data_IF_102641026670
#
_entry.id   IF_102641026670
#
_cell.length_a   1.000
_cell.length_b   1.000
_cell.length_c   1.000
_cell.angle_alpha   90.00
_cell.angle_beta   90.00
_cell.angle_gamma   90.00
#
_symmetry.space_group_name_H-M   'P 1'
#
loop_
_entity.id
_entity.type
_entity.pdbx_description
1 polymer ?
#
# COMPACT_ATOMS: atom_id res chain seq x y z
N UNK A 1 3.87 13.01 -8.11
CA UNK A 1 4.57 11.57 -7.74
C UNK A 1 4.08 10.40 -8.89
N UNK A 2 4.83 9.90 -9.74
CA UNK A 2 4.04 8.89 -10.58
C UNK A 2 3.91 7.52 -10.13
N UNK A 3 2.73 7.21 -10.04
CA UNK A 3 2.44 6.12 -9.39
C UNK A 3 2.69 4.69 -10.74
N UNK A 4 3.02 4.11 -10.27
CA UNK A 4 3.54 2.64 -10.95
C UNK A 4 2.23 1.84 -11.67
N UNK A 5 1.86 1.35 -12.90
CA UNK A 5 0.37 1.15 -13.25
C UNK A 5 0.72 -0.28 -12.33
N UNK A 6 1.38 -1.23 -12.00
CA UNK A 6 1.76 -2.28 -11.56
C UNK A 6 0.34 -1.94 -9.72
N UNK A 7 1.27 -1.14 -9.08
CA UNK A 7 0.95 -0.42 -7.73
C UNK A 7 -0.68 -0.30 -8.06
N UNK A 8 -1.14 0.55 -8.89
CA UNK A 8 -2.87 1.02 -9.74
C UNK A 8 -3.43 -0.45 -9.50
N UNK A 9 -2.97 -1.21 -10.68
CA UNK A 9 -3.94 -3.06 -11.02
C UNK A 9 -3.64 -3.20 -9.27
N UNK A 10 -2.70 -3.82 -8.54
CA UNK A 10 -2.77 -4.09 -7.27
C UNK A 10 -3.89 -3.80 -6.15
N UNK A 11 -4.03 -2.40 -6.31
CA UNK A 11 -5.35 -1.20 -5.64
C UNK A 11 -6.39 -1.94 -5.96
N UNK A 12 -6.70 -2.04 -7.70
CA UNK A 12 -8.03 -2.39 -8.10
C UNK A 12 -7.96 -3.69 -7.81
N UNK A 13 -7.47 -5.05 -7.69
CA UNK A 13 -7.40 -6.08 -7.24
C UNK A 13 -8.02 -6.19 -5.61
N UNK A 14 -7.34 -5.71 -4.81
CA UNK A 14 -7.68 -5.58 -3.14
C UNK A 14 -8.98 -4.41 -3.01
N UNK A 15 -9.59 -4.00 -4.29
CA UNK A 15 -10.79 -3.57 -4.02
C UNK A 15 -12.00 -4.77 -4.30
N UNK A 16 -11.48 -6.11 -5.41
CA UNK A 16 -12.53 -6.89 -5.82
C UNK A 16 -12.12 -7.82 -4.69
N UNK A 17 -10.59 -7.96 -4.09
CA UNK A 17 -10.68 -8.88 -2.72
C UNK A 17 -12.00 -8.76 -1.60
N UNK A 18 -11.96 -7.35 -1.12
CA UNK A 18 -12.62 -6.65 -0.19
C UNK A 18 -14.22 -7.01 -0.80
N UNK A 19 -14.46 -6.92 -1.79
CA UNK A 19 -15.90 -6.89 -1.96
C UNK A 19 -15.99 -8.52 -2.23
N UNK A 20 -15.46 -9.42 -2.50
CA UNK A 20 -15.62 -10.96 -2.43
C UNK A 20 -15.77 -11.18 -0.97
N UNK A 21 -15.08 -10.94 -0.02
CA UNK A 21 -15.23 -10.90 1.48
C UNK A 21 -16.60 -10.49 2.11
N UNK A 22 -17.25 -9.43 1.66
CA UNK A 22 -18.36 -8.52 2.29
C UNK A 22 -19.54 -9.49 2.63
N UNK A 23 -19.41 -10.43 1.98
CA UNK A 23 -20.59 -11.80 2.18
C UNK A 23 -20.21 -12.24 3.33
N UNK A 24 -19.17 -12.94 3.24
CA UNK A 24 -18.83 -13.97 4.51
C UNK A 24 -18.36 -12.91 5.64
N UNK A 25 -18.25 -11.75 5.55
CA UNK A 25 -17.90 -11.06 6.63
C UNK A 25 -19.16 -10.83 7.23
N UNK A 26 -20.42 -10.36 6.74
CA UNK A 26 -21.42 -10.57 7.08
C UNK A 26 -22.31 -11.57 8.07
N UNK A 27 -22.11 -12.83 7.17
CA UNK A 27 -22.21 -14.44 7.55
C UNK A 27 -21.32 -14.68 9.09
N UNK A 28 -20.38 -14.46 8.88
CA UNK A 28 -19.57 -14.43 9.84
C UNK A 28 -19.67 -13.53 11.01
N UNK A 29 -20.11 -12.04 11.09
CA UNK A 29 -20.28 -11.62 12.68
C UNK A 29 -22.00 -12.39 12.62
N UNK A 30 -22.83 -12.97 11.89
CA UNK A 30 -24.25 -13.05 12.39
C UNK A 30 -23.82 -14.34 13.16
N UNK A 31 -23.22 -15.56 12.53
CA UNK A 31 -22.47 -16.45 13.33
C UNK A 31 -21.61 -16.23 15.05
N UNK A 32 -20.84 -15.14 14.66
CA UNK A 32 -20.23 -14.69 15.88
C UNK A 32 -21.17 -14.79 16.83
N UNK A 33 -22.46 -13.60 16.79
CA UNK A 33 -22.97 -13.09 17.44
C UNK A 33 -23.77 -14.97 18.52
N UNK A 34 -24.33 -15.68 17.27
CA UNK A 34 -24.78 -16.82 17.55
C UNK A 34 -24.24 -17.50 18.58
N UNK A 35 -22.55 -18.25 18.06
CA UNK A 35 -21.38 -18.83 18.91
C UNK A 35 -21.54 -17.99 19.90
N UNK A 36 -21.59 -16.61 20.42
CA UNK A 36 -21.32 -16.24 21.92
C UNK A 36 -22.50 -16.19 22.57
N UNK A 37 -23.23 -16.56 21.69
CA UNK A 37 -24.62 -17.03 23.46
C UNK A 37 -24.68 -18.42 23.28
N UNK A 38 -23.97 -19.57 22.29
CA UNK A 38 -23.97 -20.96 23.32
C UNK A 38 -22.44 -21.30 23.61
N UNK A 39 -22.03 -20.42 23.87
CA UNK A 39 -20.47 -21.16 24.54
C UNK A 39 -20.43 -21.94 24.64
N UNK A 40 -20.57 -23.43 24.47
CA UNK A 40 -19.63 -24.62 24.97
C UNK A 40 -18.24 -24.29 24.23
N UNK A 41 -16.99 -25.24 25.00
CA UNK A 41 -15.73 -25.79 24.73
C UNK A 41 -15.18 -26.00 23.68
N UNK A 42 -16.20 -26.60 22.85
CA UNK A 42 -15.59 -27.32 22.28
C UNK A 42 -15.76 -27.10 20.34
N UNK A 43 -15.53 -27.52 19.54
CA UNK A 43 -15.50 -27.17 18.18
C UNK A 43 -16.16 -26.19 17.89
N UNK A 44 -16.84 -25.20 18.60
CA UNK A 44 -17.44 -23.76 18.16
C UNK A 44 -16.07 -22.69 18.73
N UNK A 45 -14.89 -22.83 19.60
CA UNK A 45 -13.77 -22.06 19.94
C UNK A 45 -12.96 -21.91 17.52
N UNK A 46 -13.18 -22.77 17.49
CA UNK A 46 -11.91 -23.08 15.92
C UNK A 46 -13.05 -21.90 14.83
N UNK A 47 -14.75 -22.14 14.71
CA UNK A 47 -15.12 -21.77 14.20
C UNK A 47 -15.52 -20.18 14.35
N UNK A 48 -15.35 -19.54 15.98
CA UNK A 48 -15.22 -18.64 16.18
C UNK A 48 -13.72 -18.10 16.04
N UNK A 49 -12.63 -18.45 16.00
CA UNK A 49 -11.34 -18.26 15.11
C UNK A 49 -11.53 -17.59 13.62
N UNK A 50 -12.41 -18.77 13.35
CA UNK A 50 -12.45 -18.99 11.79
C UNK A 50 -12.98 -17.47 11.34
N UNK A 51 -14.41 -17.40 11.90
CA UNK A 51 -14.83 -16.55 11.68
C UNK A 51 -14.11 -14.50 12.03
N UNK A 52 -13.69 -14.70 13.37
CA UNK A 52 -13.17 -13.51 14.00
C UNK A 52 -12.00 -13.19 12.60
N UNK A 53 -11.44 -14.25 12.29
CA UNK A 53 -10.29 -13.52 11.26
C UNK A 53 -10.67 -13.42 10.06
N UNK A 54 -11.60 -13.74 9.27
CA UNK A 54 -12.02 -13.73 8.04
C UNK A 54 -13.20 -11.86 8.04
N UNK A 55 -13.16 -11.51 8.97
CA UNK A 55 -13.57 -10.04 9.33
C UNK A 55 -13.28 -8.80 8.76
N UNK A 56 -11.68 -8.96 9.42
CA UNK A 56 -10.46 -7.64 8.76
C UNK A 56 -10.26 -8.08 7.69
N UNK A 57 -10.48 -8.58 6.71
CA UNK A 57 -10.13 -8.92 5.16
C UNK A 57 -10.50 -8.18 4.49
N UNK A 58 -11.52 -7.85 4.79
CA UNK A 58 -12.82 -6.46 4.03
C UNK A 58 -12.12 -5.10 4.03
N UNK A 59 -11.97 -4.74 5.42
CA UNK A 59 -11.28 -3.36 5.54
C UNK A 59 -9.74 -3.57 5.31
N UNK A 60 -8.97 -4.57 5.48
CA UNK A 60 -7.37 -4.40 5.19
C UNK A 60 -7.27 -4.44 4.05
N UNK A 61 -8.30 -4.92 3.63
CA UNK A 61 -8.57 -4.87 2.09
C UNK A 61 -8.81 -3.62 0.90
N UNK A 62 -9.28 -3.28 1.55
CA UNK A 62 -9.72 -1.72 1.15
C UNK A 62 -9.20 -0.44 1.34
N UNK A 63 -9.19 -0.50 3.05
CA UNK A 63 -7.98 0.54 3.18
C UNK A 63 -6.55 0.15 2.55
N UNK A 64 -6.13 -1.25 1.96
CA UNK A 64 -4.80 -1.10 1.41
C UNK A 64 -4.77 -0.86 0.05
N UNK A 65 -6.28 -1.01 -0.18
CA UNK A 65 -6.24 -0.44 -1.79
C UNK A 65 -6.17 1.21 -1.78
N UNK A 66 -6.85 2.08 -0.87
CA UNK A 66 -6.88 3.21 -0.66
C UNK A 66 -5.26 3.23 -0.44
N UNK A 67 -4.40 3.41 0.10
CA UNK A 67 -3.04 3.23 0.63
C UNK A 67 -1.98 3.43 -0.75
N UNK A 68 -2.30 2.27 -2.04
CA UNK A 68 -2.17 1.67 -2.99
C UNK A 68 -2.26 2.86 -3.90
N UNK A 69 -3.17 3.58 -4.14
CA UNK A 69 -3.76 4.90 -5.01
C UNK A 69 -3.06 6.22 -4.78
N UNK A 70 -2.97 6.57 -2.99
CA UNK A 70 -2.26 7.59 -2.41
C UNK A 70 -0.58 7.45 -2.71
N UNK A 71 -0.10 6.33 -3.38
CA UNK A 71 1.57 5.89 -3.54
C UNK A 71 2.16 5.59 -2.26
N UNK A 72 1.35 5.33 -1.20
CA UNK A 72 2.13 4.64 0.01
C UNK A 72 1.98 3.30 0.12
N UNK A 73 3.11 2.78 -0.77
CA UNK A 73 3.55 1.61 -1.18
C UNK A 73 3.40 0.73 -0.52
N UNK A 74 4.25 0.91 0.83
CA UNK A 74 4.80 0.39 2.10
C UNK A 74 3.76 -0.17 3.20
N UNK A 75 2.87 1.13 3.06
CA UNK A 75 1.33 0.76 3.97
C UNK A 75 0.30 -0.54 3.32
N UNK A 76 0.56 -0.09 1.50
CA UNK A 76 -0.24 -0.60 1.00
C UNK A 76 -0.34 -2.26 0.98
N UNK A 77 1.15 -2.26 1.51
CA UNK A 77 1.61 -3.79 0.91
C UNK A 77 1.37 -4.78 2.10
N UNK A 78 1.73 -3.79 3.59
CA UNK A 78 1.43 -4.36 4.83
C UNK A 78 0.12 -4.68 4.88
N UNK A 79 -0.81 -4.27 4.47
CA UNK A 79 -2.59 -4.48 4.29
C UNK A 79 -2.64 -5.35 3.89
N UNK A 80 -2.30 -6.10 2.63
CA UNK A 80 -2.37 -6.86 1.24
C UNK A 80 -2.12 -7.96 1.90
N UNK A 81 -0.38 -8.13 2.58
CA UNK A 81 0.09 -9.13 3.13
C UNK A 81 -1.21 -9.51 4.62
N UNK A 82 -1.67 -8.55 5.37
CA UNK A 82 -2.61 -8.74 6.05
C UNK A 82 -3.72 -9.65 5.46
N UNK A 83 -4.07 -8.86 5.07
CA UNK A 83 -5.54 -9.48 4.26
C UNK A 83 -5.30 -10.77 4.11
N UNK A 84 -4.31 -11.84 3.26
CA UNK A 84 -3.92 -12.35 2.87
C UNK A 84 -3.30 -13.53 3.62
N UNK A 85 -2.96 -13.08 5.17
CA UNK A 85 -2.22 -14.08 6.04
C UNK A 85 -3.72 -14.23 6.80
N UNK A 86 -4.85 -13.40 7.16
CA UNK A 86 -5.96 -13.31 7.91
C UNK A 86 -6.94 -14.48 7.28
N UNK A 87 -6.98 -14.43 5.91
CA UNK A 87 -7.25 -15.38 5.19
C UNK A 87 -6.82 -17.32 5.20
N UNK A 88 -5.73 -17.37 5.77
CA UNK A 88 -5.07 -18.35 5.58
C UNK A 88 -5.35 -18.80 6.70
N UNK A 89 -5.35 -17.79 7.86
CA UNK A 89 -5.68 -18.44 9.65
C UNK A 89 -7.15 -18.71 9.55
N UNK A 90 -8.06 -17.82 8.71
CA UNK A 90 -9.52 -18.31 9.03
C UNK A 90 -9.90 -20.02 7.99
N UNK A 91 -8.94 -20.19 6.83
CA UNK A 91 -8.94 -21.31 6.31
C UNK A 91 -8.65 -22.42 7.03
N UNK A 92 -7.13 -22.61 7.55
CA UNK A 92 -6.57 -23.66 9.04
C UNK A 92 -7.64 -23.81 9.88
N UNK A 93 -8.60 -22.50 10.80
CA UNK A 93 -9.19 -22.51 11.81
C UNK A 93 -10.64 -23.32 11.22
N UNK A 94 -11.12 -22.96 9.79
CA UNK A 94 -12.22 -24.03 9.87
C UNK A 94 -11.84 -25.20 9.38
N UNK A 95 -10.49 -25.48 8.59
CA UNK A 95 -10.25 -27.30 8.06
C UNK A 95 -10.29 -27.92 9.58
N UNK A 96 -9.50 -27.55 10.47
CA UNK A 96 -9.36 -27.94 11.67
C UNK A 96 -11.04 -27.91 12.37
N UNK A 97 -11.57 -27.21 12.54
CA UNK A 97 -12.95 -27.43 12.86
C UNK A 97 -13.63 -28.50 12.31
N UNK A 98 -13.81 -28.64 11.05
CA UNK A 98 -14.49 -29.96 10.26
C UNK A 98 -13.71 -31.11 10.39
N UNK A 99 -12.35 -30.92 10.44
CA UNK A 99 -11.75 -31.92 11.07
C UNK A 99 -11.98 -32.41 12.58
N UNK A 100 -12.96 -31.78 13.28
CA UNK A 100 -13.32 -32.07 14.78
C UNK A 100 -14.40 -32.95 15.09
N UNK A 101 -15.56 -32.77 13.73
CA UNK A 101 -16.79 -33.29 13.80
C UNK A 101 -17.04 -34.71 12.27
N UNK A 102 -15.52 -35.06 12.25
CA UNK A 102 -15.80 -36.65 11.80
C UNK A 102 -15.42 -35.83 10.36
N UNK A 103 -15.25 -34.89 9.39
CA UNK A 103 -15.41 -34.92 8.36
C UNK A 103 -14.10 -35.30 7.85
N UNK A 104 -14.12 -36.24 6.58
CA UNK A 104 -12.38 -36.39 6.06
C UNK A 104 -11.58 -35.25 5.84
N UNK A 105 -10.25 -35.19 5.60
CA UNK A 105 -9.65 -34.33 5.29
C UNK A 105 -9.82 -33.41 4.15
N UNK A 106 -10.05 -34.27 3.09
CA UNK A 106 -10.56 -33.89 1.69
C UNK A 106 -11.56 -32.86 1.31
N UNK A 107 -12.42 -33.40 2.14
CA UNK A 107 -13.63 -32.58 1.81
C UNK A 107 -13.74 -31.51 2.92
N UNK A 108 -13.00 -31.76 4.04
CA UNK A 108 -12.57 -30.35 4.58
C UNK A 108 -12.00 -29.44 3.99
N UNK A 109 -10.83 -29.34 3.34
CA UNK A 109 -10.16 -28.53 2.40
C UNK A 109 -10.91 -28.38 1.23
N UNK A 110 -11.73 -29.22 0.81
CA UNK A 110 -12.75 -28.63 -0.43
C UNK A 110 -13.80 -27.47 0.02
N UNK A 111 -14.49 -27.78 0.69
CA UNK A 111 -15.33 -26.98 1.59
C UNK A 111 -14.49 -25.67 1.58
N UNK A 112 -13.50 -25.35 1.95
CA UNK A 112 -12.97 -24.06 2.60
C UNK A 112 -12.29 -23.36 1.31
N UNK A 113 -11.72 -24.07 0.06
CA UNK A 113 -10.83 -23.93 -1.09
C UNK A 113 -12.59 -23.02 -2.04
N UNK A 114 -13.05 -24.78 -2.10
CA UNK A 114 -14.63 -24.05 -3.30
C UNK A 114 -15.68 -23.74 -2.72
N UNK A 115 -15.90 -23.21 -1.22
CA UNK A 115 -16.88 -22.96 -0.78
C UNK A 115 -17.80 -23.93 -0.38
N UNK A 116 -19.10 -23.42 0.76
CA UNK A 116 -20.22 -24.87 0.75
C UNK A 116 -21.11 -25.40 -0.09
N UNK A 117 -21.34 -26.79 -0.12
CA UNK A 117 -22.09 -26.94 -0.79
C UNK A 117 -23.30 -26.63 -0.67
N UNK A 118 -24.60 -25.26 -1.82
CA UNK A 118 -25.31 -24.52 -1.26
C UNK A 118 -25.25 -23.57 -1.62
N UNK A 119 -23.62 -23.19 -1.43
CA UNK A 119 -23.39 -21.46 -1.38
C UNK A 119 -23.77 -21.16 -2.85
N UNK A 120 -24.16 -19.69 -2.76
CA UNK A 120 -24.80 -19.13 -3.91
C UNK A 120 -23.28 -18.50 -4.80
N UNK A 121 -23.19 -18.37 -5.89
CA UNK A 121 -22.29 -17.69 -6.57
C UNK A 121 -21.01 -16.34 -5.96
N UNK A 122 -21.81 -15.94 -5.13
CA UNK A 122 -21.14 -14.93 -4.29
C UNK A 122 -20.04 -15.44 -2.60
N UNK A 123 -21.09 -16.48 -2.41
CA UNK A 123 -20.39 -17.44 -1.36
C UNK A 123 -18.85 -17.71 -1.83
N UNK A 124 -18.96 -18.76 -3.33
CA UNK A 124 -17.84 -19.34 -4.09
C UNK A 124 -17.23 -18.38 -4.38
N UNK A 125 -17.37 -17.22 -4.46
CA UNK A 125 -16.15 -16.28 -4.65
C UNK A 125 -15.54 -15.42 -3.42
N UNK A 126 -16.43 -15.85 -2.25
CA UNK A 126 -15.40 -15.54 -1.30
C UNK A 126 -14.24 -16.22 -0.56
N UNK A 127 -14.21 -17.82 -1.07
CA UNK A 127 -13.47 -18.58 -0.99
C UNK A 127 -12.14 -18.31 -1.42
N UNK A 128 -12.02 -19.43 -2.52
CA UNK A 128 -10.43 -19.28 -2.98
C UNK A 128 -10.49 -18.33 -4.22
N UNK A 129 -11.13 -17.40 -4.42
CA UNK A 129 -11.10 -16.50 -5.71
C UNK A 129 -10.47 -14.90 -4.52
N UNK A 130 -11.62 -14.78 -3.50
CA UNK A 130 -10.38 -13.46 -2.64
C UNK A 130 -9.30 -14.11 -2.22
N UNK A 131 -8.43 -15.15 -2.05
CA UNK A 131 -7.53 -15.44 -1.46
C UNK A 131 -6.62 -15.43 -3.00
N UNK A 132 -7.03 -15.84 -4.36
CA UNK A 132 -6.23 -15.89 -5.53
C UNK A 132 -6.23 -13.94 -5.73
N UNK A 133 -7.20 -13.10 -5.31
CA UNK A 133 -7.05 -11.91 -5.94
C UNK A 133 -6.41 -11.05 -4.82
N UNK A 134 -6.29 -11.19 -3.55
CA UNK A 134 -5.48 -10.76 -2.33
C UNK A 134 -3.92 -10.92 -2.85
N UNK A 135 -3.54 -12.10 -3.28
CA UNK A 135 -2.33 -12.79 -3.08
C UNK A 135 -1.71 -11.98 -4.11
N UNK A 136 -2.31 -12.03 -5.75
CA UNK A 136 -1.81 -11.35 -6.76
C UNK A 136 -2.10 -9.98 -6.47
N UNK A 137 -2.81 -9.38 -5.62
CA UNK A 137 -2.46 -7.95 -5.60
C UNK A 137 -1.31 -7.56 -4.79
N UNK A 138 -1.01 -8.49 -3.75
CA UNK A 138 0.02 -8.52 -2.73
C UNK A 138 1.61 -8.55 -3.46
N UNK A 139 1.74 -9.18 -4.68
CA UNK A 139 2.76 -9.69 -5.44
C UNK A 139 2.84 -7.86 -6.27
N UNK A 140 1.70 -8.23 -6.73
CA UNK A 140 1.89 -6.79 -7.66
C UNK A 140 2.45 -5.51 -6.84
N UNK A 141 1.49 -4.97 -6.02
CA UNK A 141 1.95 -4.20 -4.93
C UNK A 141 3.84 -3.94 -4.80
N UNK A 142 4.07 -5.26 -4.13
CA UNK A 142 5.49 -5.61 -3.91
C UNK A 142 6.07 -6.03 -5.03
N UNK A 143 5.75 -5.84 -6.49
CA UNK A 143 6.72 -5.72 -7.42
C UNK A 143 6.31 -3.82 -7.80
N UNK A 144 5.70 -3.17 -7.46
CA UNK A 144 5.18 -2.05 -7.93
C UNK A 144 6.41 -0.76 -6.95
N UNK A 145 6.60 -1.64 -5.45
CA UNK A 145 7.13 -0.58 -4.54
C UNK A 145 8.94 -1.27 -4.99
N UNK A 146 9.17 -1.85 -5.40
CA UNK A 146 10.58 -1.90 -5.49
C UNK A 146 11.39 -1.09 -6.60
N UNK A 147 12.24 -0.25 -5.88
CA UNK A 147 13.07 0.18 -6.90
C UNK A 147 13.60 -0.27 -8.39
N UNK A 148 13.32 0.74 -9.47
CA UNK A 148 13.33 -0.06 -10.71
C UNK A 148 15.04 0.05 -11.22
N UNK A 149 15.45 -0.88 -11.73
CA UNK A 149 17.23 -0.67 -12.20
C UNK A 149 17.32 0.74 -12.78
N UNK A 150 16.30 1.20 -13.52
CA UNK A 150 16.71 2.74 -14.10
C UNK A 150 16.68 3.54 -12.80
N UNK A 151 15.74 3.45 -11.92
CA UNK A 151 16.00 4.00 -10.67
C UNK A 151 17.00 4.02 -9.82
N UNK A 152 17.33 2.80 -10.23
CA UNK A 152 18.84 2.51 -9.13
C UNK A 152 20.06 2.83 -10.13
N UNK A 153 19.68 2.87 -10.74
CA UNK A 153 21.40 3.25 -11.63
C UNK A 153 21.07 4.72 -11.76
N UNK A 154 20.11 5.45 -11.64
CA UNK A 154 20.36 7.03 -11.93
C UNK A 154 20.14 7.58 -10.34
N UNK A 155 20.02 6.90 -9.55
CA UNK A 155 20.55 7.39 -8.11
C UNK A 155 21.90 6.52 -7.85
N UNK A 156 22.32 5.50 -8.27
CA UNK A 156 24.03 5.72 -8.26
C UNK A 156 24.98 6.50 -8.83
N UNK A 157 23.91 6.48 -10.08
CA UNK A 157 25.17 7.93 -11.27
C UNK A 157 25.40 9.21 -10.05
N UNK A 158 24.07 9.68 -10.18
CA UNK A 158 23.72 10.80 -9.27
C UNK A 158 24.79 10.93 -7.73
N UNK A 159 24.57 9.61 -7.23
CA UNK A 159 25.88 9.35 -5.87
C UNK A 159 27.15 9.64 -6.79
N UNK A 160 27.56 8.85 -7.50
CA UNK A 160 28.98 9.32 -8.66
C UNK A 160 29.68 10.32 -8.73
N UNK A 161 28.41 11.16 -9.41
CA UNK A 161 28.46 12.47 -10.08
C UNK A 161 29.13 13.28 -8.93
N UNK A 162 27.97 13.30 -7.98
CA UNK A 162 28.18 13.74 -6.39
C UNK A 162 29.54 13.30 -5.52
N UNK A 163 29.89 12.52 -5.95
CA UNK A 163 31.21 11.88 -4.86
C UNK A 163 32.91 12.50 -5.54
N UNK A 164 32.37 13.02 -6.45
CA UNK A 164 33.93 14.21 -7.40
C UNK A 164 33.63 15.45 -7.00
N UNK A 165 32.16 15.73 -6.58
CA UNK A 165 32.53 17.04 -5.86
C UNK A 165 32.96 17.05 -4.49
N UNK A 166 34.23 17.64 -4.45
CA UNK A 166 34.40 17.98 -3.07
C UNK A 166 34.34 19.30 -3.11
N UNK A 167 33.45 19.70 -2.43
CA UNK A 167 33.07 21.07 -1.74
C UNK A 167 34.24 22.10 -1.65
N UNK A 168 34.20 23.34 -2.51
CA UNK A 168 35.77 24.55 -2.28
C UNK A 168 36.29 24.20 -1.48
N UNK A 169 37.22 23.48 -0.72
CA UNK A 169 38.06 23.65 0.34
C UNK A 169 37.93 25.31 0.62
N UNK A 170 37.69 25.42 2.05
CA UNK A 170 37.57 26.56 2.43
C UNK A 170 38.78 27.45 1.51
N UNK A 171 38.26 28.45 0.85
CA UNK A 171 39.17 29.19 0.39
C UNK A 171 40.24 29.71 0.87
N UNK A 172 41.14 30.51 1.54
CA UNK A 172 42.48 31.07 2.53
C UNK A 172 41.27 32.46 2.41
N UNK A 173 40.93 32.90 4.00
CA UNK A 173 40.02 33.74 3.55
C UNK A 173 40.49 34.85 2.75
N UNK A 174 39.67 35.19 1.59
CA UNK A 174 39.60 36.18 0.58
C UNK A 174 39.96 37.37 1.51
N UNK A 175 40.40 38.65 1.38
CA UNK A 175 40.31 39.91 1.83
C UNK A 175 39.13 40.17 1.78
N UNK A 176 38.25 41.07 2.74
CA UNK A 176 36.94 41.31 2.68
C UNK A 176 36.41 42.34 1.37
N UNK A 177 36.08 41.44 0.23
CA UNK A 177 35.26 41.83 -0.31
C UNK A 177 34.65 43.19 -0.15
N UNK A 178 34.53 44.52 -0.63
CA UNK A 178 33.17 45.46 -0.55
C UNK A 178 31.93 45.19 -0.13
N UNK A 179 31.80 45.83 1.04
CA UNK A 179 30.02 45.52 1.54
C UNK A 179 29.08 45.02 0.32
N UNK A 180 28.34 44.44 0.71
CA UNK A 180 27.03 44.16 -0.21
C UNK A 180 26.36 45.18 -0.17
N UNK A 181 26.47 45.29 -1.75
CA UNK A 181 25.97 46.71 -2.76
C UNK A 181 24.13 46.20 -2.57
N UNK A 182 23.92 47.56 -2.24
CA UNK A 182 22.65 47.61 -1.62
C UNK A 182 21.47 46.90 -2.54
N UNK A 183 20.14 46.74 -2.65
CA UNK A 183 18.97 46.66 -3.48
C UNK A 183 18.37 47.44 -3.74
N UNK A 184 18.01 47.81 -5.24
CA UNK A 184 17.12 48.38 -5.88
C UNK A 184 15.95 47.51 -6.23
N UNK A 185 14.91 48.36 -6.61
CA UNK A 185 13.38 48.32 -7.06
C UNK A 185 13.48 48.77 -8.47
N UNK A 186 12.76 47.18 -9.30
CA UNK A 186 13.00 47.82 -10.73
C UNK A 186 11.51 48.74 -10.96
N UNK A 187 12.19 49.70 -12.07
CA UNK A 187 11.16 50.83 -12.32
C UNK A 187 9.47 50.05 -13.16
N UNK A 188 10.01 49.38 -13.78
CA UNK A 188 9.05 48.52 -14.76
C UNK A 188 8.03 47.21 -13.72
N UNK A 189 8.72 46.35 -13.27
CA UNK A 189 7.93 45.29 -12.38
C UNK A 189 8.10 45.70 -11.09
N UNK A 190 8.56 46.47 -9.99
CA UNK A 190 8.60 46.48 -8.78
C UNK A 190 9.58 45.22 -8.14
N UNK A 191 10.60 44.05 -8.81
CA UNK A 191 11.22 43.13 -8.14
C UNK A 191 12.35 43.57 -7.88
N UNK A 192 13.11 43.13 -6.43
CA UNK A 192 14.19 43.62 -5.89
C UNK A 192 15.40 42.79 -6.88
N UNK A 193 16.49 43.52 -7.07
CA UNK A 193 17.65 43.29 -7.61
C UNK A 193 18.98 43.84 -7.49
N UNK A 194 19.41 43.45 -7.00
CA UNK A 194 21.16 44.26 -6.81
C UNK A 194 21.04 45.53 -7.34
N UNK A 195 21.68 46.13 -6.70
CA UNK A 195 22.05 47.69 -7.27
C UNK A 195 22.77 48.05 -8.26
N UNK A 196 24.12 47.19 -8.37
CA UNK A 196 24.60 47.25 -9.40
C UNK A 196 24.06 45.96 -11.02
N UNK A 197 23.25 46.06 -11.29
CA UNK A 197 22.43 45.05 -12.33
C UNK A 197 22.21 46.38 -13.11
N UNK A 198 22.92 46.46 -14.76
CA UNK A 198 22.78 46.80 -15.51
C UNK A 198 21.06 46.00 -16.24
N UNK A 199 20.72 45.10 -15.60
CA UNK A 199 19.73 44.82 -16.51
C UNK A 199 18.69 44.07 -15.42
N UNK A 200 17.00 44.39 -15.78
CA UNK A 200 16.21 43.02 -14.96
C UNK A 200 16.23 42.15 -15.19
N UNK A 201 16.42 41.20 -14.33
CA UNK A 201 16.65 39.30 -14.69
C UNK A 201 15.00 39.35 -15.08
N UNK A 202 14.03 40.09 -14.72
CA UNK A 202 12.73 39.42 -14.43
C UNK A 202 12.07 39.94 -15.90
N UNK A 203 12.10 41.49 -15.66
CA UNK A 203 11.61 42.16 -17.14
C UNK A 203 12.54 42.48 -17.93
N UNK A 204 13.71 42.29 -18.24
CA UNK A 204 14.79 42.37 -19.17
C UNK A 204 14.76 44.45 -19.23
N UNK A 205 14.04 45.12 -18.59
CA UNK A 205 14.40 46.69 -18.39
C UNK A 205 15.81 46.96 -18.34
N UNK A 206 16.55 47.88 -19.37
CA UNK A 206 17.81 48.17 -18.70
C UNK A 206 17.90 49.13 -18.35
N UNK A 207 19.14 49.34 -17.02
CA UNK A 207 18.99 51.08 -16.30
C UNK A 207 20.01 51.19 -17.03
N UNK A 208 20.06 52.76 -17.67
CA UNK A 208 20.69 53.59 -18.24
C UNK A 208 21.28 54.76 -17.11
#
# INVERSE_FOLDING_TARGET
>A
MKTRPQTIVGGVLLIFAGIFSVQLAFQTIQNTFDLLNEISFDSSILYLIANASYSPITLTAIVGAIFAFLNRGKLAIMLSSAATLFWFVSAIAWTIGLLTVDVSFGEAVSNVIVGWEGDGFLGTLSASPTFVVSLVATILIFVGGKPTLGDQVASRNYYLANQGYQPPQAMPAMPSMPQQVGMKSCPECAEMIQANAVKCRFCNYRFQ
#
